data_IF_849407106714
#
_entry.id   IF_849407106714
#
_cell.length_a   1.000
_cell.length_b   1.000
_cell.length_c   1.000
_cell.angle_alpha   90.00
_cell.angle_beta   90.00
_cell.angle_gamma   90.00
#
_symmetry.space_group_name_H-M   'P 1'
#
loop_
_entity.id
_entity.type
_entity.pdbx_description
1 polymer ?
#
# COMPACT_ATOMS: atom_id res chain seq x y z
N UNK A 1 -26.58 13.91 -2.24
CA UNK A 1 -25.79 15.23 -1.94
C UNK A 1 -24.77 15.13 -1.94
N UNK A 2 -23.59 14.89 -2.82
CA UNK A 2 -21.95 14.26 -2.92
C UNK A 2 -21.53 15.44 -1.73
N UNK A 3 -21.22 14.78 -0.24
CA UNK A 3 -20.49 15.28 0.61
C UNK A 3 -18.42 15.32 -0.23
N UNK A 4 -17.96 16.40 -0.59
CA UNK A 4 -16.79 16.35 -0.91
C UNK A 4 -15.75 17.08 0.37
N UNK A 5 -15.17 15.84 0.81
CA UNK A 5 -13.90 16.34 1.72
C UNK A 5 -12.65 16.13 1.14
N UNK A 6 -12.11 17.36 1.99
CA UNK A 6 -10.52 17.63 1.36
C UNK A 6 -9.57 16.94 2.57
N UNK A 7 -8.67 15.87 1.50
CA UNK A 7 -7.98 15.42 2.24
C UNK A 7 -6.88 16.31 2.72
N UNK A 8 -6.63 16.32 3.52
CA UNK A 8 -5.69 16.80 4.77
C UNK A 8 -3.74 16.98 3.95
N UNK A 9 -3.55 16.06 3.39
CA UNK A 9 -2.63 15.70 2.38
C UNK A 9 -2.61 16.38 1.16
N UNK A 10 -3.73 17.25 0.55
CA UNK A 10 -3.86 17.34 -0.38
C UNK A 10 -3.36 19.20 -0.34
N UNK A 11 -2.19 18.95 -1.98
CA UNK A 11 -1.28 19.83 -2.39
C UNK A 11 0.21 19.68 -1.88
N UNK A 12 0.11 18.70 -0.50
CA UNK A 12 1.52 18.10 -0.15
C UNK A 12 2.08 17.33 -1.14
N UNK A 13 3.36 17.28 -1.12
CA UNK A 13 4.25 16.22 -1.79
C UNK A 13 4.27 14.87 -1.00
N UNK A 14 3.98 14.00 -1.73
CA UNK A 14 3.65 12.47 -1.01
C UNK A 14 5.43 12.21 -0.81
N UNK A 15 5.42 12.05 0.47
CA UNK A 15 7.10 11.46 0.85
C UNK A 15 6.63 9.77 1.93
N UNK A 16 5.71 9.55 1.42
CA UNK A 16 5.43 8.09 2.17
C UNK A 16 6.56 7.11 1.20
N UNK A 17 6.38 6.21 1.87
CA UNK A 17 7.55 5.05 1.90
C UNK A 17 7.00 3.54 1.94
N UNK A 18 6.85 2.87 0.91
CA UNK A 18 5.91 1.35 0.79
C UNK A 18 6.37 0.04 0.61
N UNK A 19 6.47 -0.70 1.10
CA UNK A 19 7.00 -2.26 0.31
C UNK A 19 5.54 -2.05 -0.40
N UNK A 20 5.53 -2.22 -1.87
CA UNK A 20 4.51 -2.58 -2.60
C UNK A 20 4.85 -4.35 -3.27
N UNK A 21 3.45 -4.75 -3.27
CA UNK A 21 3.84 -6.54 -4.62
C UNK A 21 3.03 -5.81 -5.57
N UNK A 22 3.59 -5.78 -6.66
CA UNK A 22 2.92 -5.78 -8.18
C UNK A 22 2.36 -7.30 -8.32
N UNK A 23 0.75 -6.85 -9.01
CA UNK A 23 0.22 -8.36 -9.55
C UNK A 23 0.98 -8.77 -10.87
N UNK A 24 0.86 -9.77 -10.92
CA UNK A 24 1.42 -10.23 -12.58
C UNK A 24 0.49 -10.14 -13.61
N UNK A 25 0.84 -10.59 -14.54
CA UNK A 25 -0.02 -10.39 -16.19
C UNK A 25 -1.25 -10.43 -15.74
N UNK A 26 -1.44 -11.42 -15.43
CA UNK A 26 -2.88 -12.23 -15.35
C UNK A 26 -3.87 -11.63 -14.55
N UNK A 27 -3.56 -11.29 -13.30
CA UNK A 27 -3.96 -10.46 -12.05
C UNK A 27 -3.88 -9.24 -12.27
N UNK A 28 -3.49 -8.57 -13.38
CA UNK A 28 -3.63 -6.96 -13.55
C UNK A 28 -4.13 -6.95 -14.57
N UNK A 29 -4.51 -7.71 -15.61
CA UNK A 29 -5.96 -8.11 -16.99
C UNK A 29 -6.97 -8.22 -16.13
N UNK A 30 -7.13 -8.84 -14.81
CA UNK A 30 -8.38 -9.32 -14.14
C UNK A 30 -8.58 -7.77 -13.67
N UNK A 31 -7.82 -6.95 -13.08
CA UNK A 31 -8.11 -6.31 -12.26
C UNK A 31 -8.80 -5.04 -13.17
N UNK A 32 -7.88 -5.05 -14.12
CA UNK A 32 -8.23 -4.13 -15.17
C UNK A 32 -9.41 -4.00 -16.13
N UNK A 33 -10.09 -5.59 -16.02
CA UNK A 33 -11.05 -5.15 -17.15
C UNK A 33 -12.13 -5.44 -15.58
N UNK A 34 -11.84 -5.73 -14.36
CA UNK A 34 -13.11 -5.37 -12.96
C UNK A 34 -13.19 -3.38 -12.63
N UNK A 35 -12.12 -2.65 -13.08
CA UNK A 35 -12.01 -1.22 -13.28
C UNK A 35 -13.03 -1.07 -14.13
N UNK A 36 -12.60 -1.72 -15.64
CA UNK A 36 -13.32 -0.87 -16.51
C UNK A 36 -15.14 -1.52 -16.59
N UNK A 37 -15.32 -2.21 -15.63
CA UNK A 37 -16.97 -2.71 -15.47
C UNK A 37 -17.37 -1.87 -14.39
N UNK A 38 -16.58 -1.53 -13.46
CA UNK A 38 -17.31 -0.60 -12.30
C UNK A 38 -17.55 0.86 -13.10
N UNK A 39 -16.27 1.40 -13.81
CA UNK A 39 -16.37 2.10 -14.77
C UNK A 39 -17.38 2.55 -15.49
N UNK A 40 -18.14 1.56 -16.20
CA UNK A 40 -19.31 1.28 -17.29
C UNK A 40 -20.33 1.80 -16.72
N UNK A 41 -20.49 0.99 -14.75
CA UNK A 41 -22.09 0.59 -14.38
C UNK A 41 -22.16 1.83 -13.09
N UNK A 42 -20.61 3.00 -13.29
CA UNK A 42 -21.13 4.21 -12.21
C UNK A 42 -21.38 5.22 -12.67
N UNK A 43 -22.41 6.11 -12.05
CA UNK A 43 -23.36 7.13 -12.09
C UNK A 43 -22.21 8.12 -11.54
N UNK A 44 -21.03 8.11 -11.26
CA UNK A 44 -20.51 9.00 -10.55
C UNK A 44 -19.12 8.85 -11.15
N UNK A 45 -17.87 10.47 -11.51
CA UNK A 45 -17.17 10.11 -12.53
C UNK A 45 -16.27 9.56 -11.30
N UNK A 46 -15.51 8.72 -11.62
CA UNK A 46 -14.42 8.33 -11.22
C UNK A 46 -13.32 8.27 -11.51
N UNK A 47 -12.32 8.43 -10.83
CA UNK A 47 -11.19 7.91 -11.06
C UNK A 47 -10.31 7.40 -10.61
N UNK A 48 -9.12 6.85 -12.23
CA UNK A 48 -8.56 5.74 -12.29
C UNK A 48 -7.12 6.02 -12.06
N UNK A 49 -6.54 4.31 -11.39
CA UNK A 49 -5.52 4.09 -10.53
C UNK A 49 -5.14 3.45 -11.83
N UNK A 50 -3.47 4.40 -12.32
CA UNK A 50 -3.03 3.44 -13.68
C UNK A 50 -2.74 2.30 -13.38
N UNK A 51 -2.80 1.09 -14.95
CA UNK A 51 -2.59 -0.25 -14.21
C UNK A 51 -1.32 -0.25 -14.04
N UNK A 52 -0.10 0.42 -14.58
CA UNK A 52 1.37 0.55 -14.36
C UNK A 52 1.10 0.80 -12.62
N UNK A 53 0.46 1.17 -11.77
CA UNK A 53 0.10 1.68 -10.73
C UNK A 53 -0.19 0.91 -9.07
N UNK A 54 -1.17 -0.11 -10.14
CA UNK A 54 -1.89 -0.56 -9.33
C UNK A 54 -1.09 -2.02 -8.91
N UNK A 55 -0.86 -2.22 -7.27
CA UNK A 55 -0.15 -2.63 -6.19
C UNK A 55 -1.43 -2.78 -5.20
N UNK A 56 -0.61 -4.02 -4.75
CA UNK A 56 -0.65 -4.11 -2.38
C UNK A 56 0.22 -3.37 -1.97
N UNK A 57 -0.50 -2.89 -0.94
CA UNK A 57 0.80 -2.24 0.19
C UNK A 57 1.61 -3.37 0.82
N UNK A 58 2.38 -3.94 1.05
CA UNK A 58 3.21 -4.99 2.23
C UNK A 58 2.79 -4.31 3.83
N UNK A 59 3.91 -3.49 3.28
CA UNK A 59 3.75 -2.32 4.90
C UNK A 59 3.72 -1.23 4.32
N UNK A 60 3.63 -0.50 5.30
CA UNK A 60 3.89 1.01 5.65
C UNK A 60 4.92 1.71 6.09
N UNK A 61 6.55 1.61 5.16
CA UNK A 61 7.57 2.23 6.22
C UNK A 61 7.95 3.72 6.47
N UNK A 62 7.29 4.24 5.93
CA UNK A 62 6.96 5.54 6.42
C UNK A 62 5.72 6.37 6.29
N UNK A 63 4.71 6.89 6.43
CA UNK A 63 3.30 7.12 6.66
C UNK A 63 4.05 8.92 5.65
N UNK A 64 2.91 9.19 4.68
CA UNK A 64 3.30 10.59 4.29
C UNK A 64 2.36 11.39 5.52
N UNK A 65 1.54 10.99 6.20
CA UNK A 65 0.86 11.63 7.54
C UNK A 65 1.73 11.63 8.81
N UNK A 66 3.16 10.90 9.11
CA UNK A 66 4.02 10.55 10.05
C UNK A 66 4.06 12.11 10.13
N UNK A 67 3.96 12.12 11.89
CA UNK A 67 5.25 13.61 11.98
C UNK A 67 5.73 12.60 12.79
N UNK A 68 7.31 13.19 12.58
CA UNK A 68 8.72 12.98 13.18
C UNK A 68 9.30 13.98 13.44
N UNK A 69 10.67 13.30 14.23
CA UNK A 69 11.23 15.05 14.55
C UNK A 69 12.28 15.14 12.97
N UNK A 70 11.95 14.79 12.15
CA UNK A 70 12.51 14.97 10.95
C UNK A 70 11.71 14.78 9.76
N UNK A 71 11.95 15.63 8.52
CA UNK A 71 11.34 15.50 7.39
C UNK A 71 11.25 14.03 7.12
N UNK A 72 9.95 12.91 6.13
CA UNK A 72 9.73 12.01 6.04
C UNK A 72 10.78 11.65 5.17
N UNK A 73 11.17 12.38 3.83
CA UNK A 73 12.58 12.33 2.55
C UNK A 73 13.58 11.74 3.57
N UNK A 74 14.21 13.03 5.02
CA UNK A 74 15.17 12.62 5.33
C UNK A 74 15.50 11.41 6.44
N UNK A 75 14.29 10.88 7.03
CA UNK A 75 14.37 9.68 7.02
C UNK A 75 14.91 8.68 6.18
N UNK A 76 14.25 8.50 5.09
CA UNK A 76 14.04 7.85 3.92
C UNK A 76 15.84 8.27 3.50
N UNK A 77 16.36 9.32 3.68
CA UNK A 77 17.66 9.27 3.07
C UNK A 77 19.00 8.94 4.24
N UNK A 78 18.35 8.95 5.57
CA UNK A 78 19.30 8.41 6.35
C UNK A 78 19.37 6.75 6.59
N UNK A 79 18.03 6.07 6.74
CA UNK A 79 17.48 4.87 6.89
C UNK A 79 17.33 3.88 5.62
N UNK A 80 16.86 4.33 4.18
CA UNK A 80 15.91 3.90 3.56
C UNK A 80 17.01 2.75 2.72
N UNK A 81 18.38 2.63 2.93
CA UNK A 81 19.34 1.72 2.54
C UNK A 81 19.37 0.51 3.05
N UNK A 82 19.28 0.65 4.75
CA UNK A 82 19.92 -0.30 5.55
C UNK A 82 18.08 -0.84 5.92
N UNK A 83 16.82 -0.06 5.52
CA UNK A 83 15.45 -0.83 5.40
C UNK A 83 15.22 -1.58 4.60
N UNK A 84 15.65 -1.48 3.44
CA UNK A 84 15.78 -1.72 1.79
C UNK A 84 16.16 -3.29 2.38
N UNK A 85 17.37 -3.06 2.69
CA UNK A 85 18.01 -4.58 2.73
C UNK A 85 17.90 -5.57 3.96
N UNK A 86 16.92 -5.22 4.96
CA UNK A 86 15.95 -6.03 5.55
C UNK A 86 15.02 -6.33 5.26
N UNK A 87 14.38 -5.51 4.78
CA UNK A 87 13.10 -5.78 3.83
C UNK A 87 13.36 -6.96 2.97
N UNK A 88 14.24 -6.73 1.95
CA UNK A 88 14.82 -7.93 0.82
C UNK A 88 15.05 -9.44 1.79
N UNK A 89 15.71 -8.83 2.57
CA UNK A 89 16.24 -10.38 3.40
C UNK A 89 15.18 -10.73 3.89
N UNK A 90 14.41 -10.31 4.78
CA UNK A 90 13.27 -10.84 5.57
C UNK A 90 11.63 -11.67 4.23
N UNK A 91 11.65 -10.81 3.43
CA UNK A 91 10.69 -11.51 2.07
C UNK A 91 11.26 -12.18 1.13
N UNK A 92 13.18 -12.59 1.09
CA UNK A 92 13.35 -13.81 0.89
C UNK A 92 13.96 -14.80 1.79
N UNK A 93 13.45 -14.87 2.68
CA UNK A 93 13.28 -15.72 4.43
C UNK A 93 11.61 -15.89 4.27
N UNK A 94 11.19 -15.34 3.34
CA UNK A 94 9.20 -15.69 3.68
C UNK A 94 8.51 -16.83 2.50
N UNK A 95 7.95 -17.62 2.80
CA UNK A 95 7.53 -18.79 1.86
C UNK A 95 6.37 -18.07 1.10
N UNK A 96 6.40 -18.39 -0.28
CA UNK A 96 5.64 -18.10 -1.27
C UNK A 96 4.17 -18.16 -0.89
N UNK A 97 3.06 -17.18 -1.16
CA UNK A 97 1.62 -17.24 -0.73
C UNK A 97 0.89 -16.86 -1.56
N UNK A 98 -0.52 -17.49 -1.66
CA UNK A 98 -1.66 -17.13 -2.27
C UNK A 98 -2.29 -16.01 -1.81
N UNK A 99 -2.64 -15.31 -2.72
CA UNK A 99 -3.75 -14.46 -1.99
C UNK A 99 -5.02 -14.25 -2.83
N UNK A 100 -6.17 -14.82 -2.46
CA UNK A 100 -7.57 -14.51 -2.75
C UNK A 100 -8.31 -13.64 -2.31
N UNK A 101 -8.49 -12.52 -3.66
CA UNK A 101 -9.38 -11.39 -3.65
C UNK A 101 -10.71 -12.32 -3.67
N UNK A 102 -11.80 -11.17 -3.09
CA UNK A 102 -13.00 -12.29 -2.83
C UNK A 102 -14.07 -11.04 -3.23
N UNK A 103 -13.64 -9.98 -2.56
CA UNK A 103 -14.75 -8.94 -2.35
C UNK A 103 -14.38 -7.54 -2.97
N UNK A 104 -15.03 -6.72 -3.93
CA UNK A 104 -14.79 -5.14 -3.91
C UNK A 104 -15.48 -4.38 -3.05
N UNK A 105 -14.87 -3.49 -2.39
CA UNK A 105 -15.30 -2.88 -1.37
C UNK A 105 -14.99 -1.06 -1.95
N UNK A 106 -16.23 -0.61 -1.34
CA UNK A 106 -15.90 0.50 -1.75
C UNK A 106 -15.82 1.77 -0.14
N UNK A 107 -14.50 3.00 0.20
CA UNK A 107 -14.67 3.44 1.14
C UNK A 107 -14.86 5.31 0.70
N UNK A 108 -14.91 6.56 1.12
CA UNK A 108 -15.12 7.67 1.15
C UNK A 108 -13.64 8.01 0.34
N UNK A 109 -12.42 7.10 0.04
CA UNK A 109 -11.49 7.54 -0.64
C UNK A 109 -10.59 7.13 -1.74
N UNK A 110 -11.56 5.22 -1.66
CA UNK A 110 -11.13 4.36 -3.01
C UNK A 110 -12.26 3.62 -3.11
N UNK A 111 -12.24 2.96 -4.38
CA UNK A 111 -12.47 1.45 -4.48
C UNK A 111 -11.54 0.39 -4.38
N UNK A 112 -11.51 -0.45 -3.69
CA UNK A 112 -10.38 -1.87 -3.47
C UNK A 112 -10.99 -3.16 -3.39
N UNK A 113 -9.78 -4.01 -3.83
CA UNK A 113 -10.54 -5.43 -3.55
C UNK A 113 -9.90 -6.01 -2.06
N UNK A 114 -10.74 -7.18 -1.80
CA UNK A 114 -10.28 -7.53 -0.30
C UNK A 114 -9.27 -8.80 -0.52
N UNK A 115 -8.94 -9.44 0.13
CA UNK A 115 -8.14 -10.44 0.06
C UNK A 115 -8.31 -10.88 1.68
N UNK A 116 -8.52 -12.05 2.38
CA UNK A 116 -7.73 -12.60 3.79
C UNK A 116 -6.47 -12.49 3.44
N UNK A 117 -5.91 -12.25 4.61
CA UNK A 117 -4.25 -12.17 5.39
C UNK A 117 -3.94 -13.72 5.14
N UNK A 118 -3.30 -14.09 4.89
CA UNK A 118 -2.50 -15.35 4.98
C UNK A 118 -1.37 -15.17 5.94
N UNK A 119 -1.31 -16.42 6.75
CA UNK A 119 -0.41 -16.29 8.12
C UNK A 119 1.12 -15.92 7.64
N UNK A 120 1.35 -15.96 6.26
CA UNK A 120 2.98 -15.65 5.51
C UNK A 120 3.06 -14.33 5.17
N UNK A 121 2.08 -13.17 5.04
CA UNK A 121 2.09 -12.13 4.83
C UNK A 121 1.91 -11.40 6.49
N UNK A 122 0.74 -12.28 6.95
CA UNK A 122 0.98 -11.50 8.84
C UNK A 122 2.16 -11.49 9.28
N UNK A 123 3.06 -12.56 9.22
CA UNK A 123 4.54 -12.69 9.72
C UNK A 123 5.38 -11.78 9.04
N UNK A 124 5.78 -12.05 7.77
CA UNK A 124 6.14 -10.82 6.82
C UNK A 124 6.44 -9.68 7.81
N UNK A 125 5.00 -8.58 7.85
CA UNK A 125 4.52 -7.49 8.26
C UNK A 125 5.23 -7.10 9.69
N UNK A 126 4.95 -8.45 10.37
CA UNK A 126 4.93 -8.69 11.82
C UNK A 126 6.63 -8.20 11.60
N UNK A 127 7.55 -9.07 11.36
CA UNK A 127 9.23 -9.24 11.01
C UNK A 127 9.53 -7.95 10.42
N UNK A 128 9.05 -6.99 9.53
CA UNK A 128 9.07 -5.85 9.16
C UNK A 128 9.00 -4.89 10.56
N UNK A 129 7.75 -5.25 10.76
CA UNK A 129 7.85 -4.40 12.02
C UNK A 129 8.49 -3.97 12.89
N UNK A 130 8.88 -5.32 13.46
CA UNK A 130 10.45 -5.40 14.46
C UNK A 130 11.38 -5.08 14.48
N UNK A 131 11.78 -5.56 13.09
CA UNK A 131 13.71 -5.20 12.79
C UNK A 131 13.00 -3.65 12.34
N UNK A 132 12.08 -2.88 11.92
CA UNK A 132 12.74 -1.13 11.15
C UNK A 132 11.60 -0.81 12.15
N UNK A 133 12.43 0.29 13.24
CA UNK A 133 11.76 1.22 13.89
C UNK A 133 12.96 2.42 13.66
N UNK A 134 11.99 3.80 14.21
CA UNK A 134 12.90 5.05 14.37
C UNK A 134 12.05 5.55 15.24
N UNK A 135 12.61 6.36 16.40
CA UNK A 135 12.22 7.75 17.18
C UNK A 135 10.73 6.66 18.19
N UNK A 136 10.23 5.72 18.08
CA UNK A 136 9.51 4.80 18.72
C UNK A 136 8.23 4.18 17.61
N UNK A 137 8.37 5.20 16.77
CA UNK A 137 7.85 4.88 15.29
C UNK A 137 8.02 3.09 14.54
N UNK A 138 6.92 2.68 14.37
CA UNK A 138 7.38 1.34 13.78
C UNK A 138 6.45 1.50 12.19
N UNK A 139 7.06 0.38 11.34
CA UNK A 139 5.84 0.09 10.21
C UNK A 139 4.63 -0.29 10.62
N UNK A 140 3.38 0.08 9.86
CA UNK A 140 2.23 -0.74 10.33
C UNK A 140 1.88 -1.45 8.70
N UNK A 141 0.70 -2.34 8.73
CA UNK A 141 -0.15 -2.70 8.44
C UNK A 141 -0.70 -1.68 7.38
N UNK A 142 -1.65 -1.78 5.89
CA UNK A 142 -2.00 -0.68 5.26
C UNK A 142 -3.02 0.06 5.72
#
# INVERSE_FOLDING_TARGET
MIRTKVDTLWFKRCCAFHLQFFPDREALSKLCGLQGSIERDSTAPLLRVPSTSLHMTVVTLVSAATQLSIPNDQVWRLNGGRWKEVADRLVEETPPFELHFHEVAASEAAIFVKAEEPPELRRLRSAISHAICFEQWRPTPP
#
